data_IF_643068186772
#
_entry.id   IF_643068186772
#
_cell.length_a   1.000
_cell.length_b   1.000
_cell.length_c   1.000
_cell.angle_alpha   90.00
_cell.angle_beta   90.00
_cell.angle_gamma   90.00
#
_symmetry.space_group_name_H-M   'P 1'
#
loop_
_entity.id
_entity.type
_entity.pdbx_description
1 polymer ?
#
# COMPACT_ATOMS: atom_id res chain seq x y z
N UNK A 1 -10.67 -0.52 -19.49
CA UNK A 1 -11.18 0.55 -19.96
C UNK A 1 -10.49 1.40 -20.19
N UNK A 2 -11.11 2.29 -21.65
CA UNK A 2 -10.31 3.27 -22.42
C UNK A 2 -10.13 4.55 -21.09
N UNK A 3 -8.96 5.29 -21.40
CA UNK A 3 -8.73 6.18 -20.79
C UNK A 3 -10.13 7.03 -20.20
N UNK A 4 -10.63 7.66 -19.71
CA UNK A 4 -11.22 8.66 -19.53
C UNK A 4 -10.72 10.04 -19.65
N UNK A 5 -11.17 11.21 -20.48
CA UNK A 5 -10.42 12.41 -20.44
C UNK A 5 -11.33 13.43 -19.34
N UNK A 6 -10.49 13.58 -17.93
CA UNK A 6 -10.71 14.11 -16.75
C UNK A 6 -10.04 15.09 -16.89
N UNK A 7 -10.03 16.06 -15.52
CA UNK A 7 -9.12 17.09 -15.36
C UNK A 7 -8.52 16.52 -13.73
N UNK A 8 -9.47 15.72 -13.58
CA UNK A 8 -8.88 14.77 -12.26
C UNK A 8 -7.26 14.01 -11.83
N UNK A 9 -7.42 14.62 -11.12
CA UNK A 9 -5.43 13.66 -10.72
C UNK A 9 -5.63 13.53 -9.21
N UNK A 10 -4.32 12.71 -9.13
CA UNK A 10 -4.42 12.22 -7.37
C UNK A 10 -3.00 11.45 -7.27
N UNK A 11 -2.26 11.27 -6.14
CA UNK A 11 -1.53 10.45 -5.41
C UNK A 11 -2.44 8.91 -4.48
N UNK A 12 -1.90 7.89 -4.57
CA UNK A 12 -2.17 7.24 -3.55
C UNK A 12 -0.40 6.02 -3.06
N UNK A 13 -0.35 6.22 -2.24
CA UNK A 13 0.32 5.17 -1.09
C UNK A 13 -0.49 4.14 -0.40
N UNK A 14 0.46 3.17 -0.80
CA UNK A 14 -0.50 1.49 0.50
C UNK A 14 0.66 1.39 1.19
N UNK A 15 0.92 0.94 2.21
CA UNK A 15 1.77 0.59 3.08
C UNK A 15 1.13 -0.66 3.18
N UNK A 16 1.75 -1.77 3.20
CA UNK A 16 1.41 -3.13 2.83
C UNK A 16 2.93 -3.48 4.10
N UNK A 17 2.68 -4.46 5.41
CA UNK A 17 3.18 -5.62 5.92
C UNK A 17 2.66 -6.84 5.68
N UNK A 18 3.85 -7.36 4.53
CA UNK A 18 3.19 -8.88 4.58
C UNK A 18 3.21 -10.20 5.28
N UNK A 19 3.72 -9.33 6.56
CA UNK A 19 4.18 -10.45 7.48
C UNK A 19 3.33 -9.75 9.34
N UNK A 20 2.40 -9.14 8.93
CA UNK A 20 1.69 -8.62 9.83
C UNK A 20 0.38 -8.75 9.47
N UNK A 21 0.54 -8.85 8.05
CA UNK A 21 -1.17 -9.25 7.28
C UNK A 21 -2.24 -7.71 7.35
N UNK A 22 -0.93 -6.71 7.10
CA UNK A 22 -2.10 -5.30 7.24
C UNK A 22 -1.71 -4.00 6.27
N UNK A 23 -2.36 -3.74 6.24
CA UNK A 23 -2.37 -2.40 5.07
C UNK A 23 -3.03 -1.00 5.60
N UNK A 24 -1.81 -0.31 5.22
CA UNK A 24 -3.01 0.93 5.64
C UNK A 24 -2.75 2.17 3.94
N UNK A 25 -3.41 2.85 3.68
CA UNK A 25 -3.65 3.96 2.57
C UNK A 25 -3.71 5.24 2.74
N UNK A 26 -2.95 5.71 1.95
CA UNK A 26 -3.23 7.37 1.83
C UNK A 26 -3.50 7.62 0.34
N UNK A 27 -4.65 8.42 0.44
CA UNK A 27 -4.85 8.71 -0.98
C UNK A 27 -4.99 10.73 -0.85
N UNK A 28 -5.20 11.13 -2.11
CA UNK A 28 -5.21 12.86 -2.32
C UNK A 28 -5.43 12.99 -3.50
N UNK A 29 -6.66 13.42 -3.94
CA UNK A 29 -7.16 13.64 -5.42
C UNK A 29 -8.00 14.90 -5.03
N UNK A 30 -7.97 15.66 -6.92
CA UNK A 30 -8.58 16.96 -6.95
C UNK A 30 -9.06 16.75 -8.17
N UNK A 31 -9.84 17.42 -8.63
CA UNK A 31 -10.55 17.66 -9.73
C UNK A 31 -11.24 16.56 -11.06
N UNK A 32 -12.03 16.41 -9.57
CA UNK A 32 -12.57 15.36 -10.41
C UNK A 32 -13.99 15.98 -11.43
N UNK A 33 -14.66 15.54 -12.41
CA UNK A 33 -15.68 15.75 -12.90
C UNK A 33 -16.94 15.84 -12.42
N UNK A 34 -17.28 15.11 -11.90
CA UNK A 34 -18.42 14.95 -10.73
C UNK A 34 -18.07 14.51 -9.51
N UNK A 35 -19.04 14.30 -8.13
CA UNK A 35 -18.41 13.65 -6.86
C UNK A 35 -18.51 12.29 -7.07
N UNK A 36 -17.17 11.77 -6.55
CA UNK A 36 -16.94 10.42 -6.30
C UNK A 36 -18.47 9.60 -5.45
N UNK A 37 -18.41 8.40 -6.42
CA UNK A 37 -19.53 7.53 -5.43
C UNK A 37 -18.63 6.35 -4.99
N UNK A 38 -17.34 5.73 -5.38
CA UNK A 38 -16.98 4.92 -4.99
C UNK A 38 -14.90 4.69 -4.90
N UNK A 39 -13.97 4.45 -4.14
CA UNK A 39 -12.98 4.24 -4.36
C UNK A 39 -12.52 2.80 -3.64
N UNK A 40 -11.48 2.19 -4.45
CA UNK A 40 -11.30 0.64 -3.97
C UNK A 40 -10.38 0.38 -4.84
N UNK A 41 -9.66 -0.73 -4.31
CA UNK A 41 -8.48 -1.82 -4.69
C UNK A 41 -9.16 -2.62 -5.76
N UNK A 42 -8.91 -3.09 -7.06
CA UNK A 42 -8.85 -3.67 -7.73
C UNK A 42 -7.83 -4.72 -7.94
N UNK A 43 -7.70 -6.51 -8.30
CA UNK A 43 -7.08 -6.88 -8.12
C UNK A 43 -7.85 -8.57 -9.12
N UNK A 44 -6.49 -9.28 -10.10
CA UNK A 44 -5.40 -9.22 -10.19
C UNK A 44 -5.65 -9.24 -11.63
N UNK A 45 -4.76 -8.27 -12.15
CA UNK A 45 -4.17 -8.01 -13.14
C UNK A 45 -3.15 -7.26 -13.72
N UNK A 46 -2.56 -7.73 -14.93
CA UNK A 46 -1.41 -6.63 -15.41
C UNK A 46 -2.03 -5.13 -16.03
N UNK A 47 -1.01 -4.39 -15.79
CA UNK A 47 -0.99 -2.81 -16.27
C UNK A 47 -1.82 -2.87 -17.45
N UNK A 48 -2.75 -1.92 -17.15
CA UNK A 48 -3.73 -1.57 -18.33
C UNK A 48 -4.16 -2.56 -18.84
N UNK A 49 -4.73 -3.62 -17.53
CA UNK A 49 -5.94 -4.69 -17.60
C UNK A 49 -7.14 -4.36 -17.25
N UNK A 50 -8.36 -4.41 -16.60
CA UNK A 50 -8.63 -4.38 -15.93
C UNK A 50 -9.30 -5.59 -15.09
N UNK A 51 -9.64 -5.82 -13.47
CA UNK A 51 -9.85 -6.22 -12.85
C UNK A 51 -10.88 -6.20 -12.53
N UNK A 52 -11.75 -7.44 -11.17
CA UNK A 52 -12.47 -6.45 -10.51
C UNK A 52 -11.97 -5.95 -9.16
N UNK A 53 -12.90 -5.85 -8.14
CA UNK A 53 -13.24 -4.64 -6.83
C UNK A 53 -12.19 -6.01 -5.88
N UNK A 54 -11.33 -6.02 -5.05
CA UNK A 54 -11.13 -6.90 -4.80
C UNK A 54 -11.67 -6.88 -2.97
N UNK A 55 -11.23 -5.21 -2.79
CA UNK A 55 -11.59 -4.33 -1.09
C UNK A 55 -12.88 -4.02 -1.18
N UNK A 56 -13.40 -3.60 0.25
CA UNK A 56 -15.10 -3.41 0.49
C UNK A 56 -15.57 -2.06 -0.56
N UNK A 57 -16.72 -2.25 -0.24
CA UNK A 57 -17.53 -1.32 -1.35
C UNK A 57 -18.76 0.01 -0.34
N UNK A 58 -18.69 0.47 -0.79
CA UNK A 58 -18.47 1.59 -1.78
C UNK A 58 -17.26 2.04 -1.54
N UNK A 59 -16.51 1.95 -0.49
CA UNK A 59 -15.25 2.52 -0.32
C UNK A 59 -14.72 1.99 1.10
N UNK A 60 -13.43 2.52 1.34
CA UNK A 60 -12.77 2.13 2.61
C UNK A 60 -13.65 2.92 3.87
N UNK A 61 -13.69 2.12 4.89
CA UNK A 61 -14.41 3.50 5.88
C UNK A 61 -13.90 4.50 6.01
N UNK A 62 -14.35 5.67 6.18
CA UNK A 62 -14.36 6.95 6.47
C UNK A 62 -13.20 7.84 5.03
N UNK A 63 -13.58 6.93 3.85
CA UNK A 63 -13.28 7.98 2.89
C UNK A 63 -14.10 8.96 2.50
N UNK A 64 -13.74 9.79 2.04
CA UNK A 64 -14.65 11.11 1.44
C UNK A 64 -15.56 10.79 0.25
N UNK A 65 -16.77 10.76 0.47
CA UNK A 65 -17.70 10.08 -0.94
C UNK A 65 -18.55 11.40 -0.79
N UNK A 66 -19.39 11.59 -2.39
CA UNK A 66 -19.55 13.06 -2.96
C UNK A 66 -19.20 13.93 -2.78
N UNK A 67 -17.67 14.20 -2.87
CA UNK A 67 -16.59 15.32 -3.25
C UNK A 67 -15.66 15.16 -4.25
N UNK A 68 -15.92 16.20 -4.64
CA UNK A 68 -14.86 16.01 -6.28
C UNK A 68 -12.98 16.90 -6.03
N UNK A 69 -12.79 16.76 -4.48
CA UNK A 69 -11.40 16.45 -4.00
C UNK A 69 -11.54 15.95 -2.74
N UNK A 70 -10.69 15.69 -2.22
CA UNK A 70 -10.96 15.38 -0.93
C UNK A 70 -9.26 14.49 -0.60
N UNK A 71 -8.51 13.84 1.20
CA UNK A 71 -7.59 13.44 1.32
C UNK A 71 -7.78 12.51 2.17
N UNK A 72 -7.18 11.40 2.70
CA UNK A 72 -7.54 10.33 2.79
C UNK A 72 -6.55 9.55 3.68
N UNK A 73 -6.63 9.35 5.12
CA UNK A 73 -5.61 8.18 5.69
C UNK A 73 -6.49 7.41 6.53
N UNK A 74 -6.29 6.04 5.70
CA UNK A 74 -7.13 4.94 6.38
C UNK A 74 -6.27 4.92 7.55
N UNK A 75 -7.50 3.89 8.95
CA UNK A 75 -7.20 3.21 10.09
C UNK A 75 -5.59 2.35 9.07
N UNK A 76 -5.24 1.51 10.01
CA UNK A 76 -4.35 0.23 9.84
C UNK A 76 -5.10 -0.62 9.99
N UNK A 77 -5.65 -1.28 8.78
CA UNK A 77 -6.42 -2.17 8.92
C UNK A 77 -5.93 -3.68 8.41
N UNK A 78 -6.55 -4.74 8.96
CA UNK A 78 -6.19 -6.00 9.33
C UNK A 78 -6.64 -6.61 7.75
N UNK A 79 -5.90 -7.37 7.08
CA UNK A 79 -6.16 -8.72 6.13
C UNK A 79 -6.69 -9.39 6.42
N UNK A 80 -7.18 -10.06 7.44
CA UNK A 80 -7.79 -11.42 8.23
C UNK A 80 -8.79 -10.51 8.88
N UNK A 81 -9.26 -9.20 8.27
CA UNK A 81 -10.71 -8.96 8.55
C UNK A 81 -11.62 -9.10 7.34
N UNK A 82 -12.55 -9.96 7.55
CA UNK A 82 -13.13 -9.89 6.32
C UNK A 82 -14.15 -8.98 5.56
N UNK A 83 -14.43 -8.16 6.35
CA UNK A 83 -14.91 -6.83 6.46
C UNK A 83 -14.32 -5.74 5.46
N UNK A 84 -12.81 -6.02 5.28
CA UNK A 84 -11.93 -5.12 4.13
C UNK A 84 -12.35 -5.65 2.99
N UNK A 85 -12.83 -6.81 2.79
CA UNK A 85 -12.86 -7.64 1.37
C UNK A 85 -13.99 -7.41 0.76
N UNK A 86 -14.31 -7.26 -1.01
CA UNK A 86 -15.41 -7.46 -1.29
C UNK A 86 -15.95 -9.16 -1.21
N UNK A 87 -17.04 -9.49 -0.89
CA UNK A 87 -17.52 -10.79 -0.54
C UNK A 87 -17.37 -11.72 -2.15
N UNK A 88 -17.87 -11.00 -2.88
CA UNK A 88 -17.44 -11.55 -4.48
C UNK A 88 -16.55 -12.19 -4.71
N UNK A 89 -15.12 -11.05 -4.15
CA UNK A 89 -13.52 -11.11 -4.36
C UNK A 89 -13.44 -12.15 -3.78
N UNK A 90 -14.11 -12.65 -2.37
CA UNK A 90 -13.52 -13.80 -1.31
C UNK A 90 -14.03 -15.03 -1.99
N UNK A 91 -15.25 -14.92 -2.98
CA UNK A 91 -15.79 -15.98 -3.41
C UNK A 91 -15.29 -16.47 -4.99
N UNK A 92 -14.63 -15.53 -5.53
CA UNK A 92 -13.93 -15.55 -6.64
C UNK A 92 -12.28 -16.49 -6.48
N UNK A 93 -11.99 -16.01 -5.31
CA UNK A 93 -10.35 -16.53 -4.93
C UNK A 93 -10.79 -17.86 -4.16
N UNK A 94 -11.60 -18.52 -3.61
CA UNK A 94 -11.94 -19.91 -3.24
C UNK A 94 -11.87 -19.59 -1.84
N UNK A 95 -11.87 -18.69 -1.08
CA UNK A 95 -11.95 -18.22 0.62
C UNK A 95 -10.68 -16.98 1.18
N UNK A 96 -10.96 -16.83 2.19
CA UNK A 96 -10.75 -15.62 2.90
C UNK A 96 -9.03 -15.49 2.74
N UNK A 97 -8.31 -16.49 2.25
CA UNK A 97 -6.97 -16.70 3.16
C UNK A 97 -6.40 -16.36 1.42
N UNK A 98 -7.42 -17.34 0.91
CA UNK A 98 -6.91 -17.20 -1.00
C UNK A 98 -7.17 -15.85 -1.56
N UNK A 99 -7.63 -14.98 -0.78
CA UNK A 99 -8.25 -13.75 -1.23
C UNK A 99 -7.46 -12.66 -0.40
N UNK A 100 -6.95 -13.25 0.78
CA UNK A 100 -5.56 -12.76 1.62
C UNK A 100 -4.41 -12.33 0.29
N UNK A 101 -4.13 -14.10 0.07
CA UNK A 101 -2.73 -13.96 -0.42
C UNK A 101 -2.89 -13.53 -1.69
N UNK A 102 -4.00 -13.81 -2.82
CA UNK A 102 -4.34 -12.69 -4.07
C UNK A 102 -3.96 -11.53 -4.08
N UNK A 103 -4.32 -11.06 -3.31
CA UNK A 103 -4.34 -9.14 -3.17
C UNK A 103 -2.46 -9.07 -2.37
N UNK A 104 -1.98 -9.43 -1.57
CA UNK A 104 -0.77 -9.58 -1.39
C UNK A 104 0.18 -9.66 -2.09
N UNK A 105 0.17 -10.48 -2.97
CA UNK A 105 0.31 -11.38 -3.96
C UNK A 105 0.51 -10.22 -5.62
N UNK A 106 -0.86 -9.95 -5.27
CA UNK A 106 -1.35 -8.53 -6.32
C UNK A 106 -1.04 -7.31 -6.32
N UNK A 107 -0.54 -6.72 -5.08
CA UNK A 107 -0.21 -5.50 -4.73
C UNK A 107 1.66 -5.53 -4.78
N UNK A 108 2.19 -7.13 -4.56
CA UNK A 108 4.14 -7.09 -4.55
C UNK A 108 4.22 -7.33 -6.32
N UNK A 109 3.37 -7.77 -6.90
CA UNK A 109 4.01 -7.86 -7.96
C UNK A 109 3.27 -7.10 -9.34
N UNK A 110 2.59 -5.72 -8.56
CA UNK A 110 2.35 -4.41 -9.45
C UNK A 110 0.76 -4.80 -10.22
N UNK A 111 -0.15 -5.58 -9.84
CA UNK A 111 -1.34 -6.46 -10.67
C UNK A 111 -2.50 -5.97 -9.96
N UNK A 112 -2.32 -4.54 -9.06
CA UNK A 112 -3.21 -3.78 -8.44
C UNK A 112 -3.12 -2.31 -8.78
N UNK A 113 -4.57 -1.77 -8.83
CA UNK A 113 -4.95 -0.53 -9.18
C UNK A 113 -5.93 0.12 -8.14
N UNK A 114 -5.49 1.46 -7.53
CA UNK A 114 -6.72 2.19 -6.79
C UNK A 114 -7.04 2.80 -7.91
N UNK A 115 -8.80 2.87 -7.76
CA UNK A 115 -9.43 3.44 -8.73
C UNK A 115 -10.77 4.10 -7.94
N UNK A 116 -10.83 6.01 -8.58
CA UNK A 116 -12.02 6.58 -8.20
C UNK A 116 -12.94 6.57 -8.83
N UNK A 117 -14.17 6.22 -8.52
CA UNK A 117 -15.39 6.42 -9.88
C UNK A 117 -16.34 7.66 -9.56
N UNK A 118 -16.90 8.32 -10.24
CA UNK A 118 -17.62 9.49 -10.06
C UNK A 118 -18.81 8.94 -10.49
N UNK A 119 -20.33 9.69 -10.83
CA UNK A 119 -21.11 9.72 -10.89
C UNK A 119 -21.41 10.05 -12.54
N UNK A 120 -20.06 10.69 -13.04
CA UNK A 120 -20.12 10.27 -14.23
C UNK A 120 -19.59 9.02 -14.78
N UNK A 121 -18.77 8.76 -14.68
CA UNK A 121 -17.87 7.97 -14.56
C UNK A 121 -17.89 6.09 -14.27
N UNK A 122 -18.31 5.52 -14.12
CA UNK A 122 -19.33 4.30 -12.85
C UNK A 122 -18.33 3.76 -13.12
N UNK A 123 -17.25 3.21 -14.26
CA UNK A 123 -16.38 2.53 -13.85
C UNK A 123 -14.98 2.70 -14.01
N UNK A 124 -14.79 4.31 -13.37
CA UNK A 124 -13.83 4.78 -12.82
C UNK A 124 -13.11 6.24 -13.20
N UNK A 125 -13.26 7.34 -12.68
CA UNK A 125 -12.91 8.47 -13.25
C UNK A 125 -11.42 8.78 -13.52
N UNK A 126 -10.43 8.21 -12.03
CA UNK A 126 -9.23 8.65 -11.96
C UNK A 126 -8.70 7.16 -11.19
N UNK A 127 -7.41 6.21 -11.68
CA UNK A 127 -6.80 4.91 -11.05
C UNK A 127 -5.16 5.42 -11.30
N UNK A 128 -4.95 4.30 -10.51
CA UNK A 128 -2.94 4.15 -10.28
C UNK A 128 -2.89 3.10 -10.02
N UNK A 129 -1.96 2.56 -11.00
CA UNK A 129 -1.57 1.15 -10.87
C UNK A 129 -0.77 0.70 -9.33
N UNK A 130 -0.83 0.50 -8.15
CA UNK A 130 -0.34 0.09 -7.19
C UNK A 130 0.99 -0.51 -7.31
N UNK A 131 2.46 -0.40 -7.60
CA UNK A 131 3.85 -0.55 -7.77
C UNK A 131 4.50 -0.53 -6.52
N UNK A 132 5.09 -1.82 -6.52
CA UNK A 132 5.84 -1.85 -5.54
C UNK A 132 7.19 -1.22 -5.15
N UNK A 133 7.39 -0.33 -4.47
CA UNK A 133 8.71 0.37 -3.65
C UNK A 133 9.22 -0.36 -2.64
N UNK A 134 10.29 -0.87 -2.77
CA UNK A 134 11.27 -1.73 -1.79
C UNK A 134 11.47 -0.70 -0.91
N UNK A 135 11.48 -0.81 0.50
CA UNK A 135 11.73 0.10 1.88
C UNK A 135 12.71 -0.98 1.95
N UNK A 136 14.15 -0.32 1.83
CA UNK A 136 15.44 -0.43 2.40
C UNK A 136 15.31 -1.22 3.97
N UNK A 137 15.68 -2.65 4.17
CA UNK A 137 15.29 -3.13 5.49
C UNK A 137 16.51 -2.07 6.73
N UNK A 138 16.05 -2.66 7.79
CA UNK A 138 17.21 -1.89 8.78
C UNK A 138 18.83 -2.55 8.44
N UNK A 139 19.54 -1.57 8.19
CA UNK A 139 20.89 -1.98 7.69
C UNK A 139 21.67 -2.64 9.05
N UNK A 140 21.73 -4.47 8.76
CA UNK A 140 21.80 -5.26 9.33
C UNK A 140 23.62 -4.84 9.82
N UNK A 141 23.95 -4.12 10.45
CA UNK A 141 25.52 -3.64 11.04
C UNK A 141 25.39 -2.11 11.65
N UNK A 142 24.42 -1.06 11.82
CA UNK A 142 24.06 -0.45 12.56
C UNK A 142 23.65 -0.33 13.79
N UNK A 143 23.56 -1.81 14.18
CA UNK A 143 22.60 -2.61 15.74
C UNK A 143 24.01 -2.45 17.10
N UNK A 144 23.38 -3.01 18.05
CA UNK A 144 24.64 -3.25 19.25
C UNK A 144 25.77 -3.96 18.78
N UNK A 145 25.84 -5.14 17.84
CA UNK A 145 26.96 -5.89 17.23
C UNK A 145 27.95 -4.83 16.68
N UNK A 146 27.91 -3.85 15.70
CA UNK A 146 28.38 -2.95 15.38
C UNK A 146 28.97 -1.84 16.28
N UNK A 147 28.25 -1.52 17.28
CA UNK A 147 29.07 -0.59 18.67
C UNK A 147 29.69 -1.74 19.21
N UNK A 148 29.44 -3.00 19.53
CA UNK A 148 30.08 -3.37 20.61
C UNK A 148 31.53 -4.27 19.53
N UNK A 149 31.75 -3.77 18.30
CA UNK A 149 33.09 -3.59 17.49
C UNK A 149 33.72 -2.69 17.60
N UNK A 150 32.86 -1.72 17.59
CA UNK A 150 33.85 0.26 17.55
C UNK A 150 34.30 0.39 19.06
N UNK A 151 33.63 0.04 20.05
CA UNK A 151 34.05 -0.37 21.27
C UNK A 151 34.97 -1.05 21.59
N UNK A 152 34.88 -2.17 21.49
CA UNK A 152 36.15 -3.44 21.96
C UNK A 152 37.38 -2.87 21.06
N UNK A 153 37.30 -2.47 19.40
CA UNK A 153 38.30 -1.97 18.90
C UNK A 153 39.03 -0.59 19.46
N UNK A 154 38.47 0.45 19.98
CA UNK A 154 38.75 1.91 20.91
C UNK A 154 39.62 1.13 21.65
N UNK A 155 38.85 0.13 22.80
CA UNK A 155 39.80 -0.57 23.63
C UNK A 155 41.11 -0.83 23.61
N UNK A 156 41.14 -1.92 22.40
CA UNK A 156 42.27 -2.39 22.24
C UNK A 156 43.57 -1.89 21.78
N UNK A 157 43.07 -0.62 20.82
CA UNK A 157 43.80 0.15 20.76
C UNK A 157 44.65 1.20 22.12
N UNK A 158 43.42 1.71 22.74
CA UNK A 158 43.84 2.56 23.94
C UNK A 158 44.68 1.66 24.92
N UNK A 159 44.74 0.60 25.12
CA UNK A 159 45.96 -0.88 25.95
C UNK A 159 46.90 -0.89 24.86
N UNK A 160 46.68 -0.93 23.56
CA UNK A 160 48.77 -0.37 22.68
C UNK A 160 49.10 0.81 22.65
N UNK A 161 48.69 1.48 22.98
CA UNK A 161 49.39 2.56 23.30
C UNK A 161 49.87 2.85 24.65
N UNK A 162 49.02 2.21 25.63
CA UNK A 162 49.98 2.65 26.78
C UNK A 162 50.97 1.42 27.09
N UNK A 163 51.45 0.45 26.14
CA UNK A 163 52.11 -0.33 26.53
C UNK A 163 53.39 0.12 25.28
N UNK A 164 53.08 0.85 24.81
CA UNK A 164 54.55 2.08 23.78
C UNK A 164 54.44 3.03 24.84
N UNK A 165 54.49 3.27 25.52
CA UNK A 165 54.76 4.43 26.85
C UNK A 165 55.32 4.37 28.11
N UNK A 166 55.43 2.91 28.38
CA UNK A 166 56.19 2.65 29.27
C UNK A 166 56.82 1.18 28.94
#
# INVERSE_FOLDING_TARGET
MPPVNSPGAGTVTVVLDPTAETIQILASFFGLTTPDTAAHIHCCAPLGTNAGVATTLPAFAGFPLNVTQGTYLSPLFSLEDPTFFNPAFVTLEGGMEQAETALINGILNGMTYFNIHTTQNLGGEIRTQLLPIPVPGPIVGAGLPGLIAACGGLLALARRRRKLVA
#
